data_IF_931199994990
#
_entry.id   IF_931199994990
#
_cell.length_a   1.000
_cell.length_b   1.000
_cell.length_c   1.000
_cell.angle_alpha   90.00
_cell.angle_beta   90.00
_cell.angle_gamma   90.00
#
_symmetry.space_group_name_H-M   'P 1'
#
loop_
_entity.id
_entity.type
_entity.pdbx_description
1 polymer ?
#
# COMPACT_ATOMS: atom_id res chain seq x y z
N UNK A 1 38.55 20.28 61.16
CA UNK A 1 38.84 19.07 62.41
C UNK A 1 37.08 18.51 62.33
N UNK A 2 37.00 16.97 61.63
CA UNK A 2 36.37 16.07 61.48
C UNK A 2 36.29 15.01 60.75
N UNK A 3 36.73 13.93 60.72
CA UNK A 3 36.93 12.86 59.43
C UNK A 3 35.82 11.72 59.58
N UNK A 4 35.36 11.22 58.10
CA UNK A 4 34.67 9.77 57.61
C UNK A 4 35.01 10.04 56.25
N UNK A 5 36.29 8.87 55.66
CA UNK A 5 36.30 8.66 54.86
C UNK A 5 35.19 7.33 54.98
N UNK A 6 34.47 6.12 53.84
CA UNK A 6 35.05 5.71 52.61
C UNK A 6 33.91 4.96 51.86
N UNK A 7 34.24 4.82 50.83
CA UNK A 7 34.47 3.79 49.75
C UNK A 7 32.48 3.61 49.00
N UNK A 8 32.07 3.21 48.12
CA UNK A 8 32.70 2.38 46.96
C UNK A 8 32.02 2.86 45.43
N UNK A 9 33.19 2.95 44.54
CA UNK A 9 33.64 2.04 43.33
C UNK A 9 32.67 1.34 43.03
N UNK A 10 32.38 1.66 41.13
CA UNK A 10 32.09 0.94 39.97
C UNK A 10 30.72 0.86 39.83
N UNK A 11 30.43 0.15 37.88
CA UNK A 11 29.76 0.29 37.28
C UNK A 11 28.73 1.45 36.65
N UNK A 12 28.35 1.32 35.25
CA UNK A 12 29.36 0.65 34.22
C UNK A 12 28.75 1.28 33.05
N UNK A 13 29.42 1.18 31.83
CA UNK A 13 29.17 1.44 30.34
C UNK A 13 28.26 0.64 30.03
N UNK A 14 27.39 1.15 29.12
CA UNK A 14 26.11 0.77 27.74
C UNK A 14 24.88 1.13 28.55
N UNK A 15 24.30 2.01 27.92
CA UNK A 15 23.19 2.10 27.45
C UNK A 15 23.12 2.62 25.62
N UNK A 16 23.90 2.30 24.37
CA UNK A 16 23.50 2.18 23.57
C UNK A 16 22.65 0.82 23.42
N UNK A 17 21.34 1.42 22.16
CA UNK A 17 20.14 0.37 21.85
C UNK A 17 19.15 0.49 22.56
N UNK A 18 18.22 1.29 22.26
CA UNK A 18 16.67 1.77 22.01
C UNK A 18 16.35 2.15 21.02
N UNK A 19 16.81 1.31 19.86
CA UNK A 19 16.45 2.03 18.28
C UNK A 19 14.72 1.77 18.24
N UNK A 20 13.87 2.87 17.86
CA UNK A 20 12.64 2.68 17.45
C UNK A 20 12.43 2.49 16.02
N UNK A 21 13.49 2.45 15.15
CA UNK A 21 13.88 2.63 13.98
C UNK A 21 13.93 1.18 12.92
N UNK A 22 13.64 -0.16 13.70
CA UNK A 22 13.17 -1.08 12.67
C UNK A 22 11.90 -1.51 12.68
N UNK A 23 10.72 -1.18 13.63
CA UNK A 23 9.47 -1.19 13.30
C UNK A 23 9.07 -0.44 11.96
N UNK A 24 9.09 0.72 11.76
CA UNK A 24 9.19 1.59 10.38
C UNK A 24 9.56 0.66 9.12
N UNK A 25 10.90 0.22 9.74
CA UNK A 25 11.61 0.31 8.10
C UNK A 25 11.20 -1.58 7.53
N UNK A 26 10.55 -2.58 8.30
CA UNK A 26 9.74 -3.73 8.15
C UNK A 26 8.20 -3.30 7.69
N UNK A 27 7.46 -2.14 8.23
CA UNK A 27 5.79 -1.86 7.59
C UNK A 27 6.22 -1.74 6.04
N UNK A 28 7.18 -1.06 5.52
CA UNK A 28 7.15 -1.10 4.35
C UNK A 28 8.05 -1.71 3.23
N UNK A 29 9.08 -3.10 4.05
CA UNK A 29 8.83 -3.95 3.08
C UNK A 29 7.96 -5.64 2.89
N UNK A 30 6.56 -5.01 2.94
CA UNK A 30 5.74 -5.89 2.94
C UNK A 30 4.45 -5.37 2.39
N UNK A 31 4.40 -4.41 1.46
CA UNK A 31 3.81 -3.12 1.04
C UNK A 31 3.68 -4.28 -0.34
N UNK A 32 2.72 -5.18 -0.93
CA UNK A 32 1.85 -5.25 -2.36
C UNK A 32 1.46 -4.64 -3.15
N UNK A 33 1.85 -4.65 -4.57
CA UNK A 33 1.16 -3.84 -4.86
C UNK A 33 0.71 -4.97 -6.41
N UNK A 34 -0.50 -5.30 -7.38
CA UNK A 34 -0.68 -5.88 -7.88
C UNK A 34 -1.46 -4.88 -8.72
N UNK A 35 -1.61 -5.39 -10.61
CA UNK A 35 -2.16 -4.37 -11.31
C UNK A 35 -2.40 -4.99 -12.41
N UNK A 36 -3.56 -4.12 -13.16
CA UNK A 36 -3.90 -4.34 -14.69
C UNK A 36 -3.62 -3.10 -15.69
N UNK A 37 -3.89 -3.63 -16.79
CA UNK A 37 -3.48 -2.46 -17.62
C UNK A 37 -4.63 -2.65 -18.98
N UNK A 38 -5.48 -1.32 -20.07
CA UNK A 38 -5.91 -1.55 -21.31
C UNK A 38 -5.60 -0.46 -21.95
N UNK A 39 -5.72 -0.97 -23.21
CA UNK A 39 -5.83 -0.10 -23.97
C UNK A 39 -6.64 0.96 -24.15
N UNK A 40 -6.96 2.10 -23.96
CA UNK A 40 -8.49 3.36 -24.38
C UNK A 40 -7.99 4.01 -25.53
N UNK A 41 -8.97 3.88 -26.42
CA UNK A 41 -9.47 4.41 -27.65
C UNK A 41 -8.19 4.32 -29.00
N UNK A 42 -7.14 3.21 -28.35
CA UNK A 42 -5.71 3.01 -28.96
C UNK A 42 -4.52 4.16 -28.71
N UNK A 43 -4.88 5.40 -28.35
CA UNK A 43 -4.02 6.56 -28.06
C UNK A 43 -3.58 6.53 -26.32
N UNK A 44 -3.84 5.62 -25.43
CA UNK A 44 -4.19 5.95 -24.29
C UNK A 44 -3.73 4.44 -23.65
N UNK A 45 -3.54 4.38 -22.03
CA UNK A 45 -3.34 3.27 -21.39
C UNK A 45 -4.02 3.62 -20.08
N UNK A 46 -5.17 2.84 -19.82
CA UNK A 46 -5.63 2.92 -18.45
C UNK A 46 -4.75 1.61 -17.66
N UNK A 47 -4.04 1.93 -16.61
CA UNK A 47 -3.28 1.08 -15.51
C UNK A 47 -3.98 1.25 -14.01
N UNK A 48 -4.91 0.02 -13.55
CA UNK A 48 -5.89 -0.02 -12.36
C UNK A 48 -4.67 -0.61 -11.41
N UNK A 49 -3.90 -0.04 -9.96
CA UNK A 49 -3.36 -0.96 -9.27
C UNK A 49 -4.20 -1.25 -8.04
N UNK A 50 -3.84 -1.78 -6.82
CA UNK A 50 -4.23 -1.96 -5.73
C UNK A 50 -3.14 -2.13 -4.91
N UNK A 51 -2.84 -1.48 -4.14
CA UNK A 51 -1.29 -2.10 -3.23
C UNK A 51 -2.23 -2.11 -1.59
N UNK A 52 -1.77 -2.79 -0.57
CA UNK A 52 -1.88 -2.46 0.80
C UNK A 52 -0.69 -3.76 1.52
N UNK A 53 -0.47 -4.09 2.63
CA UNK A 53 0.42 -4.46 3.70
C UNK A 53 0.19 -5.38 3.48
N UNK A 54 0.75 -6.66 2.87
CA UNK A 54 0.79 -7.96 3.19
C UNK A 54 0.96 -8.54 4.08
N UNK A 55 0.69 -8.71 5.46
CA UNK A 55 1.00 -9.41 6.72
C UNK A 55 0.83 -10.85 6.33
N UNK A 56 0.23 -11.24 5.62
CA UNK A 56 -0.04 -12.79 5.58
C UNK A 56 1.23 -13.31 4.47
N UNK A 57 2.66 -13.71 5.46
CA UNK A 57 3.72 -14.44 4.16
C UNK A 57 3.73 -15.25 3.27
N UNK A 58 1.95 -15.60 2.87
CA UNK A 58 1.82 -15.89 1.79
C UNK A 58 2.66 -15.20 0.50
N UNK A 59 3.59 -15.74 -0.33
CA UNK A 59 4.52 -15.95 -1.32
C UNK A 59 3.29 -15.69 -2.16
N UNK A 60 2.88 -14.31 -3.22
CA UNK A 60 2.05 -14.19 -3.81
C UNK A 60 2.31 -15.01 -5.28
N UNK A 61 1.73 -15.86 -5.86
CA UNK A 61 1.60 -16.56 -6.62
C UNK A 61 1.45 -15.98 -8.46
N UNK A 62 0.24 -14.96 -7.68
CA UNK A 62 -0.35 -14.57 -9.13
C UNK A 62 -0.16 -12.84 -9.22
N UNK A 63 0.54 -11.83 -10.08
CA UNK A 63 0.16 -10.71 -9.89
C UNK A 63 -1.10 -10.19 -9.94
N UNK A 64 -2.41 -10.63 -9.91
CA UNK A 64 -3.50 -10.16 -9.95
C UNK A 64 -4.10 -10.07 -8.52
N UNK A 65 -3.41 -11.05 -7.46
CA UNK A 65 -4.04 -11.03 -6.02
C UNK A 65 -3.46 -10.66 -4.78
N UNK A 66 -3.87 -9.84 -4.14
CA UNK A 66 -3.52 -9.40 -3.08
C UNK A 66 -4.60 -10.04 -1.80
N UNK A 67 -3.22 -10.13 -0.57
CA UNK A 67 -3.90 -10.59 0.63
C UNK A 67 -4.04 -9.42 1.54
N UNK A 68 -4.76 -9.14 2.34
CA UNK A 68 -5.18 -8.50 3.13
C UNK A 68 -5.99 -8.94 4.27
N UNK A 69 -5.91 -7.95 5.64
CA UNK A 69 -6.61 -8.21 7.05
C UNK A 69 -7.67 -7.61 7.17
N UNK A 70 -8.97 -7.66 7.49
CA UNK A 70 -9.34 -7.07 8.20
C UNK A 70 -9.38 -5.51 8.77
N UNK A 71 -9.62 -4.39 8.56
CA UNK A 71 -8.84 -3.26 9.38
C UNK A 71 -7.95 -2.56 8.35
N UNK A 72 -7.42 -3.45 7.00
CA UNK A 72 -6.17 -2.93 6.55
C UNK A 72 -6.42 -1.61 5.92
N UNK A 73 -5.56 -0.94 5.40
CA UNK A 73 -5.48 0.16 4.21
C UNK A 73 -5.27 -0.13 2.99
N UNK A 74 -6.30 -0.29 1.70
CA UNK A 74 -6.38 -0.68 1.04
C UNK A 74 -6.19 0.82 -0.35
N UNK A 75 -4.94 1.03 -1.00
CA UNK A 75 -5.09 1.60 -1.56
C UNK A 75 -5.43 1.34 -2.96
N UNK A 76 -5.89 2.24 -4.18
CA UNK A 76 -6.49 1.92 -5.16
C UNK A 76 -5.84 2.87 -6.24
N UNK A 77 -5.26 2.81 -7.31
CA UNK A 77 -4.76 4.05 -8.68
C UNK A 77 -5.39 3.40 -9.93
N UNK A 78 -6.41 4.82 -10.38
CA UNK A 78 -6.57 4.70 -11.78
C UNK A 78 -5.87 5.61 -12.32
N UNK A 79 -4.59 4.96 -13.54
CA UNK A 79 -3.87 6.58 -14.21
C UNK A 79 -3.93 5.90 -15.49
N UNK A 80 -4.54 6.61 -16.07
CA UNK A 80 -5.06 7.36 -17.50
C UNK A 80 -3.69 8.00 -18.28
N UNK A 81 -3.12 7.05 -18.71
CA UNK A 81 -1.78 7.81 -19.43
C UNK A 81 -2.05 7.79 -20.92
N UNK A 82 -1.71 8.97 -21.58
CA UNK A 82 -1.35 8.95 -23.37
C UNK A 82 -0.22 8.62 -23.97
N UNK A 83 -0.08 7.90 -25.03
CA UNK A 83 0.79 7.60 -25.39
C UNK A 83 1.90 8.23 -26.14
N UNK A 84 1.11 9.67 -26.73
CA UNK A 84 1.41 10.82 -27.66
C UNK A 84 1.18 12.25 -26.43
N UNK A 85 2.17 12.39 -26.09
CA UNK A 85 1.78 14.17 -25.43
C UNK A 85 0.53 15.16 -25.69
N UNK A 86 0.73 14.81 -26.98
CA UNK A 86 -0.88 15.41 -27.35
C UNK A 86 -1.89 15.50 -27.54
N UNK A 87 -2.26 14.00 -27.13
CA UNK A 87 -3.79 13.70 -27.30
C UNK A 87 -4.27 14.12 -24.97
N UNK A 88 -5.46 14.14 -25.44
CA UNK A 88 -6.22 14.53 -23.75
C UNK A 88 -7.32 13.43 -23.95
N UNK A 89 -7.63 13.31 -23.01
CA UNK A 89 -8.32 12.23 -22.23
C UNK A 89 -9.01 12.42 -21.40
N UNK A 90 -10.29 11.86 -20.31
CA UNK A 90 -10.66 11.72 -19.15
C UNK A 90 -11.23 10.48 -18.75
N UNK A 91 -11.71 10.17 -17.40
CA UNK A 91 -12.57 9.24 -16.76
C UNK A 91 -13.76 10.01 -17.35
N UNK A 92 -14.72 9.04 -17.66
CA UNK A 92 -16.38 9.47 -17.96
C UNK A 92 -16.94 8.36 -16.41
N UNK A 93 -18.11 8.69 -16.10
CA UNK A 93 -19.03 8.55 -14.85
C UNK A 93 -18.42 6.64 -14.92
N UNK A 94 -18.01 6.65 -13.31
CA UNK A 94 -17.67 4.95 -13.53
C UNK A 94 -18.11 4.36 -12.14
N UNK A 95 -17.93 3.07 -11.86
CA UNK A 95 -18.24 2.31 -10.65
C UNK A 95 -17.03 1.29 -10.19
N UNK A 96 -16.20 1.77 -9.41
CA UNK A 96 -15.44 0.61 -8.82
C UNK A 96 -16.06 -0.38 -8.23
N UNK A 97 -16.46 -1.63 -8.31
CA UNK A 97 -16.88 -2.98 -7.05
C UNK A 97 -15.70 -2.75 -6.43
N UNK A 98 -15.27 -2.98 -5.51
CA UNK A 98 -14.20 -3.37 -4.11
C UNK A 98 -14.28 -4.66 -3.31
N UNK A 99 -13.67 -4.69 -2.68
CA UNK A 99 -13.94 -5.82 -1.19
C UNK A 99 -14.65 -4.65 -0.29
N UNK A 100 -15.32 -5.61 0.62
CA UNK A 100 -16.32 -4.96 1.50
C UNK A 100 -15.62 -3.79 2.61
N UNK A 101 -16.02 -2.66 2.29
CA UNK A 101 -15.93 -1.26 2.87
C UNK A 101 -16.04 -1.31 4.23
N UNK A 102 -15.14 -0.77 5.35
CA UNK A 102 -15.45 -0.64 6.35
C UNK A 102 -14.97 0.90 6.47
N UNK A 103 -14.55 1.29 5.86
CA UNK A 103 -14.38 3.32 6.26
C UNK A 103 -13.74 3.62 4.57
N UNK A 104 -13.92 4.75 4.18
CA UNK A 104 -13.99 5.42 3.16
C UNK A 104 -13.79 6.65 3.38
N UNK A 105 -13.11 7.96 2.98
CA UNK A 105 -13.39 8.99 2.65
C UNK A 105 -12.87 9.55 1.49
N UNK A 106 -13.51 10.54 0.82
CA UNK A 106 -12.70 11.31 -0.66
C UNK A 106 -11.84 12.42 -0.67
N UNK A 107 -11.92 12.93 1.21
CA UNK A 107 -10.65 13.72 1.43
C UNK A 107 -9.49 13.21 1.39
N UNK A 108 -9.13 11.78 1.86
CA UNK A 108 -7.81 11.28 1.75
C UNK A 108 -7.52 10.98 0.46
N UNK A 109 -8.02 11.13 -0.56
CA UNK A 109 -8.01 10.72 -2.01
C UNK A 109 -7.79 11.75 -3.03
N UNK A 110 -7.16 11.50 -4.38
CA UNK A 110 -6.82 12.99 -5.15
C UNK A 110 -6.93 13.13 -6.31
N UNK A 111 -7.44 13.43 -7.39
CA UNK A 111 -6.78 13.69 -8.41
C UNK A 111 -6.16 14.48 -8.69
N UNK A 112 -5.41 13.74 -9.86
CA UNK A 112 -3.99 14.69 -10.39
C UNK A 112 -4.15 14.42 -11.80
N UNK A 113 -3.61 15.77 -12.43
CA UNK A 113 -4.05 16.07 -14.00
C UNK A 113 -2.78 16.61 -14.99
N UNK A 114 -2.07 16.52 -16.01
CA UNK A 114 -1.51 17.35 -16.78
C UNK A 114 -2.16 17.54 -18.08
N UNK A 115 -1.73 18.86 -18.15
CA UNK A 115 -2.46 19.00 -19.54
C UNK A 115 -1.49 19.06 -20.79
N UNK A 116 -1.88 18.69 -21.88
CA UNK A 116 -0.57 19.17 -23.01
C UNK A 116 0.27 20.27 -23.18
N UNK A 117 -0.68 21.22 -23.09
CA UNK A 117 0.01 22.54 -22.73
C UNK A 117 0.79 23.09 -21.87
N UNK A 118 0.57 22.44 -20.83
CA UNK A 118 1.46 22.80 -19.29
C UNK A 118 1.98 21.68 -18.80
N UNK A 119 3.35 21.70 -18.48
CA UNK A 119 3.93 20.75 -17.68
C UNK A 119 3.72 20.62 -16.80
N UNK A 120 2.63 21.79 -15.82
CA UNK A 120 2.49 21.52 -14.37
C UNK A 120 1.70 20.65 -14.57
N UNK A 121 2.03 19.48 -13.16
CA UNK A 121 0.90 18.96 -12.63
C UNK A 121 -0.17 19.35 -11.76
N UNK A 122 -1.35 19.44 -11.82
CA UNK A 122 -2.51 19.58 -10.79
C UNK A 122 -2.94 18.82 -9.68
N UNK A 123 -3.20 19.11 -9.09
CA UNK A 123 -3.86 18.08 -8.08
C UNK A 123 -5.28 18.42 -7.52
N UNK A 124 -6.23 18.04 -7.21
CA UNK A 124 -7.35 18.08 -6.44
C UNK A 124 -7.69 17.33 -5.36
N UNK A 125 -8.44 17.36 -3.80
CA UNK A 125 -8.75 16.21 -3.65
C UNK A 125 -10.09 15.65 -3.61
N UNK A 126 -10.34 14.51 -3.30
CA UNK A 126 -11.66 13.93 -4.50
C UNK A 126 -13.01 14.52 -3.94
N UNK A 127 -12.96 14.99 -2.59
CA UNK A 127 -14.10 16.10 -2.19
C UNK A 127 -14.33 17.61 -3.05
N UNK A 128 -13.54 18.36 -3.90
CA UNK A 128 -13.36 19.03 -3.81
C UNK A 128 -12.80 19.53 -5.31
N UNK A 129 -13.32 17.80 -6.16
CA UNK A 129 -13.34 18.25 -7.58
C UNK A 129 -14.65 18.64 -8.27
N UNK A 130 -15.29 19.71 -7.95
CA UNK A 130 -16.62 20.10 -8.56
C UNK A 130 -16.62 20.85 -9.82
N UNK A 131 -17.64 20.57 -10.75
CA UNK A 131 -18.70 19.70 -10.28
C UNK A 131 -18.60 18.18 -10.30
N UNK A 132 -17.36 17.60 -10.37
CA UNK A 132 -17.89 15.82 -10.46
C UNK A 132 -17.75 15.58 -9.25
N UNK A 133 -17.86 14.70 -8.46
CA UNK A 133 -17.94 13.62 -7.37
C UNK A 133 -17.79 12.48 -7.43
N UNK A 134 -16.68 12.26 -6.53
CA UNK A 134 -16.49 11.07 -5.90
C UNK A 134 -16.83 10.08 -4.66
N UNK A 135 -17.55 9.24 -4.45
CA UNK A 135 -18.04 8.84 -2.86
C UNK A 135 -18.33 7.55 -3.39
N UNK A 136 -18.57 6.61 -1.56
CA UNK A 136 -18.94 5.73 -1.41
C UNK A 136 -20.29 5.87 -1.75
N UNK A 137 -20.94 4.31 -2.59
CA UNK A 137 -22.76 4.32 -3.01
C UNK A 137 -23.05 2.64 -2.35
N UNK A 138 -22.16 2.39 -1.91
CA UNK A 138 -22.51 0.65 -1.47
C UNK A 138 -21.55 -0.10 -0.61
N UNK A 139 -22.04 -0.95 0.36
CA UNK A 139 -21.03 -1.53 1.02
C UNK A 139 -19.54 -2.18 0.29
N UNK A 140 -19.20 -1.77 -0.61
CA UNK A 140 -18.92 -2.91 -1.95
C UNK A 140 -18.16 -1.55 -2.92
N UNK A 141 -18.48 -0.20 -2.79
CA UNK A 141 -18.93 0.45 -4.22
C UNK A 141 -18.70 1.91 -4.16
N UNK A 142 -17.67 2.23 -5.19
CA UNK A 142 -17.67 3.63 -5.26
C UNK A 142 -17.54 4.32 -6.05
N UNK A 143 -17.80 5.64 -6.25
CA UNK A 143 -18.27 6.20 -7.35
C UNK A 143 -18.19 7.14 -7.94
N UNK A 144 -17.55 7.20 -9.31
CA UNK A 144 -17.18 8.35 -9.91
C UNK A 144 -18.29 8.52 -10.65
N UNK A 145 -18.69 10.37 -10.35
CA UNK A 145 -19.63 10.81 -11.52
C UNK A 145 -19.38 12.25 -12.17
N UNK A 146 -18.82 11.74 -13.22
CA UNK A 146 -18.30 13.14 -14.03
C UNK A 146 -19.68 14.05 -14.79
N UNK A 147 -19.33 15.19 -14.67
CA UNK A 147 -20.80 16.38 -14.39
C UNK A 147 -20.21 16.94 -15.26
N UNK A 148 -18.75 17.25 -16.25
CA UNK A 148 -18.57 17.97 -17.21
C UNK A 148 -19.63 17.88 -18.35
N UNK A 149 -19.78 18.86 -19.06
CA UNK A 149 -20.43 19.37 -20.34
C UNK A 149 -19.74 17.71 -21.40
N UNK A 150 -19.37 17.43 -21.42
CA UNK A 150 -18.10 16.44 -22.85
C UNK A 150 -18.56 15.17 -22.37
N UNK A 151 -19.17 14.69 -20.74
CA UNK A 151 -19.13 13.69 -20.33
C UNK A 151 -18.43 13.06 -19.94
N UNK A 152 -17.16 13.02 -19.75
CA UNK A 152 -15.63 13.20 -19.41
C UNK A 152 -15.80 14.24 -17.72
N UNK A 153 -14.83 13.62 -17.05
CA UNK A 153 -14.25 14.33 -15.80
C UNK A 153 -13.10 15.36 -16.40
N UNK A 154 -12.16 16.03 -15.24
CA UNK A 154 -10.99 16.47 -15.79
C UNK A 154 -9.97 15.76 -17.18
N UNK A 155 -9.93 16.38 -18.19
CA UNK A 155 -8.98 15.59 -19.17
C UNK A 155 -7.24 16.45 -19.32
N UNK A 156 -6.65 15.51 -19.62
CA UNK A 156 -4.83 15.62 -19.67
C UNK A 156 -4.60 14.70 -20.26
N UNK A 157 -2.88 14.72 -20.98
CA UNK A 157 -2.19 13.96 -21.30
C UNK A 157 -2.21 12.49 -20.17
N UNK A 158 -2.15 13.06 -19.09
CA UNK A 158 -2.08 12.22 -17.95
C UNK A 158 -2.87 12.57 -16.48
N UNK A 159 -3.82 11.71 -16.36
CA UNK A 159 -4.97 11.68 -15.25
C UNK A 159 -5.13 10.90 -14.12
N UNK A 160 -4.67 10.78 -13.34
CA UNK A 160 -5.00 9.93 -11.83
C UNK A 160 -6.37 10.21 -11.08
N UNK A 161 -6.41 8.98 -10.59
CA UNK A 161 -7.40 9.18 -9.26
C UNK A 161 -6.43 7.85 -9.12
N UNK A 162 -6.45 8.94 -7.41
CA UNK A 162 -5.74 7.75 -6.06
C UNK A 162 -6.72 7.93 -4.65
N UNK A 163 -6.99 7.01 -4.25
CA UNK A 163 -7.65 6.96 -3.30
C UNK A 163 -7.38 5.28 -2.30
N UNK A 164 -8.13 5.27 -1.27
CA UNK A 164 -7.74 4.40 -0.48
C UNK A 164 -9.25 4.01 0.77
N UNK A 165 -9.48 2.55 0.87
CA UNK A 165 -10.62 2.31 2.00
C UNK A 165 -10.10 1.63 3.07
N UNK A 166 -10.46 1.40 4.22
CA UNK A 166 -10.09 0.57 4.48
C UNK A 166 -11.21 -0.97 4.38
N UNK A 167 -10.72 -1.93 4.57
CA UNK A 167 -11.34 -3.41 4.52
C UNK A 167 -11.85 -3.92 5.62
N UNK A 168 -13.36 -4.38 5.02
CA UNK A 168 -14.27 -5.13 5.87
C UNK A 168 -13.80 -5.94 6.89
N UNK A 169 -14.51 -6.83 7.66
CA UNK A 169 -14.40 -7.43 8.20
C UNK A 169 -15.09 -9.32 7.62
N UNK A 170 -15.44 -9.11 6.54
CA UNK A 170 -16.22 -10.14 5.88
C UNK A 170 -15.15 -10.88 5.20
N UNK A 171 -14.58 -12.58 5.90
CA UNK A 171 -13.83 -12.79 5.07
C UNK A 171 -14.16 -13.19 3.55
N UNK A 172 -13.72 -13.67 2.76
CA UNK A 172 -13.62 -13.86 1.33
C UNK A 172 -12.75 -13.61 -0.12
N UNK A 173 -13.07 -14.22 -1.03
CA UNK A 173 -12.42 -13.72 -2.00
C UNK A 173 -13.42 -12.78 -2.97
N UNK A 174 -12.88 -11.41 -3.62
CA UNK A 174 -13.29 -10.50 -4.00
C UNK A 174 -12.84 -10.35 -5.21
N UNK A 175 -13.15 -10.27 -6.10
CA UNK A 175 -13.19 -10.08 -7.75
C UNK A 175 -13.62 -8.31 -7.66
N UNK A 176 -12.71 -7.31 -7.70
CA UNK A 176 -12.78 -6.01 -7.83
C UNK A 176 -12.81 -5.42 -9.33
N UNK A 177 -13.56 -4.68 -9.80
CA UNK A 177 -13.98 -4.24 -11.21
C UNK A 177 -14.00 -2.81 -11.48
N UNK A 178 -13.33 -2.24 -12.56
CA UNK A 178 -14.23 -0.89 -12.53
C UNK A 178 -15.06 -1.17 -14.05
N UNK A 179 -16.51 -0.64 -13.93
CA UNK A 179 -17.22 -0.83 -14.28
C UNK A 179 -17.94 0.54 -14.85
N UNK A 180 -17.90 1.14 -16.32
CA UNK A 180 -19.01 2.23 -16.84
C UNK A 180 -20.20 2.22 -16.00
N UNK A 181 -20.39 3.75 -16.11
CA UNK A 181 -21.72 3.76 -15.41
C UNK A 181 -22.98 3.59 -16.17
N UNK A 182 -22.75 3.67 -17.62
CA UNK A 182 -23.96 3.35 -18.36
C UNK A 182 -23.21 2.53 -20.06
N UNK A 183 -23.54 2.08 -21.10
CA UNK A 183 -23.42 2.19 -22.51
C UNK A 183 -22.90 3.23 -23.15
N UNK A 184 -23.36 3.89 -22.57
CA UNK A 184 -22.93 5.34 -23.21
C UNK A 184 -21.52 6.00 -22.54
N UNK A 185 -20.93 5.58 -21.54
CA UNK A 185 -19.99 5.68 -20.99
C UNK A 185 -18.81 5.10 -21.15
N UNK A 186 -18.96 4.24 -21.47
CA UNK A 186 -17.87 2.60 -22.17
C UNK A 186 -18.26 3.17 -23.19
N UNK A 187 -18.80 3.46 -24.43
CA UNK A 187 -18.33 3.86 -25.52
C UNK A 187 -17.56 5.00 -25.47
N UNK A 188 -18.00 6.14 -25.25
CA UNK A 188 -17.43 7.58 -24.51
C UNK A 188 -16.16 7.16 -24.59
N UNK A 189 -15.58 6.02 -23.54
CA UNK A 189 -14.34 5.55 -22.58
C UNK A 189 -13.73 4.96 -23.64
N UNK A 190 -14.53 3.80 -24.29
CA UNK A 190 -13.52 2.92 -25.47
C UNK A 190 -12.33 2.48 -24.99
N UNK A 191 -12.65 1.43 -23.83
CA UNK A 191 -11.58 0.30 -23.33
C UNK A 191 -11.42 -0.19 -24.16
N UNK A 192 -10.36 -1.30 -24.72
CA UNK A 192 -10.66 -2.55 -25.36
C UNK A 192 -11.23 -3.81 -24.67
N UNK A 193 -10.64 -3.73 -23.35
CA UNK A 193 -10.95 -5.41 -22.53
C UNK A 193 -10.82 -4.56 -20.99
N UNK A 194 -12.01 -4.35 -20.96
CA UNK A 194 -11.85 -4.19 -19.21
C UNK A 194 -11.59 -4.69 -17.95
N UNK A 195 -12.24 -6.27 -18.26
CA UNK A 195 -11.62 -7.59 -17.71
C UNK A 195 -10.40 -7.51 -16.85
N UNK A 196 -9.10 -6.94 -18.24
CA UNK A 196 -7.96 -7.11 -17.81
C UNK A 196 -7.95 -6.07 -16.60
N UNK A 197 -8.26 -5.09 -16.26
CA UNK A 197 -8.35 -4.89 -14.79
C UNK A 197 -9.01 -4.99 -13.69
N UNK A 198 -9.44 -6.20 -13.88
CA UNK A 198 -10.09 -6.98 -12.91
C UNK A 198 -8.89 -7.65 -12.04
N UNK A 199 -8.98 -7.53 -10.37
CA UNK A 199 -7.93 -7.66 -9.38
C UNK A 199 -8.72 -8.34 -8.28
N UNK A 200 -7.80 -9.15 -7.74
CA UNK A 200 -8.67 -10.03 -6.73
C UNK A 200 -7.46 -9.28 -5.74
N UNK A 201 -8.67 -9.46 -4.49
CA UNK A 201 -8.34 -8.99 -2.91
C UNK A 201 -9.39 -10.20 -2.08
N UNK A 202 -8.35 -11.15 -1.20
CA UNK A 202 -8.43 -11.93 -0.53
C UNK A 202 -8.69 -11.31 1.00
N UNK A 203 -9.85 -11.40 1.57
CA UNK A 203 -9.60 -10.83 3.30
C UNK A 203 -9.46 -11.83 4.00
N UNK A 204 -8.54 -12.20 4.61
CA UNK A 204 -8.24 -13.42 5.20
C UNK A 204 -7.78 -13.02 7.02
N UNK A 205 -7.77 -13.85 8.05
CA UNK A 205 -7.55 -13.40 9.32
C UNK A 205 -6.06 -13.05 9.31
N UNK A 206 -5.11 -12.64 10.32
CA UNK A 206 -4.17 -12.58 10.17
C UNK A 206 -3.47 -13.88 10.61
N UNK A 207 -2.41 -14.47 9.80
CA UNK A 207 -1.75 -15.85 10.01
C UNK A 207 -0.61 -15.16 10.94
N UNK A 208 -0.59 -15.77 12.34
CA UNK A 208 -0.27 -16.26 13.57
C UNK A 208 1.47 -15.83 13.17
N UNK A 209 2.47 -14.93 13.61
CA UNK A 209 3.76 -15.01 13.22
C UNK A 209 4.92 -17.01 13.72
N UNK A 210 4.74 -17.08 12.87
CA UNK A 210 5.76 -18.33 12.69
C UNK A 210 6.25 -18.41 14.20
N UNK A 211 6.36 -19.28 15.32
CA UNK A 211 7.20 -19.99 15.81
C UNK A 211 8.61 -20.05 15.15
N UNK A 212 8.83 -20.78 13.84
CA UNK A 212 9.83 -21.12 14.03
C UNK A 212 10.99 -19.73 13.34
N UNK A 213 10.49 -18.55 13.01
CA UNK A 213 11.15 -17.10 12.73
C UNK A 213 11.81 -17.15 14.32
N UNK A 214 10.68 -17.16 15.56
CA UNK A 214 10.87 -17.04 16.63
C UNK A 214 11.64 -17.92 17.30
N UNK A 215 12.48 -19.05 16.79
CA UNK A 215 13.08 -19.89 17.78
C UNK A 215 14.37 -20.02 16.94
N UNK A 216 14.29 -19.06 15.38
CA UNK A 216 15.79 -19.06 14.82
C UNK A 216 16.51 -17.82 15.18
N UNK A 217 16.18 -16.63 15.41
CA UNK A 217 16.58 -15.67 16.41
C UNK A 217 17.28 -16.10 17.70
N UNK A 218 16.49 -16.77 18.62
CA UNK A 218 17.11 -17.09 19.82
C UNK A 218 17.90 -18.05 19.80
N UNK A 219 18.18 -18.83 18.82
CA UNK A 219 19.11 -19.56 18.42
C UNK A 219 20.93 -19.08 18.03
N UNK A 220 19.88 -18.09 17.42
CA UNK A 220 21.16 -17.41 16.85
C UNK A 220 22.21 -16.39 18.04
N UNK A 221 21.67 -16.04 19.08
CA UNK A 221 21.30 -15.42 19.92
C UNK A 221 22.60 -16.18 20.92
N UNK A 222 21.80 -17.10 21.15
CA UNK A 222 22.36 -18.40 22.22
C UNK A 222 23.56 -18.96 21.40
N UNK A 223 23.99 -18.87 20.00
CA UNK A 223 25.13 -19.33 19.29
C UNK A 223 26.30 -18.52 19.97
N UNK A 224 25.92 -17.33 19.48
CA UNK A 224 27.11 -16.06 19.58
C UNK A 224 27.61 -15.92 21.82
N UNK A 225 26.55 -15.90 22.08
CA UNK A 225 26.93 -16.54 23.57
C UNK A 225 27.82 -17.42 24.14
N UNK A 226 27.65 -18.53 23.25
CA UNK A 226 28.76 -20.06 23.67
C UNK A 226 29.86 -19.35 22.93
N UNK A 227 30.38 -19.11 21.67
CA UNK A 227 31.56 -18.52 21.44
C UNK A 227 31.93 -17.85 22.40
N UNK A 228 31.80 -16.83 22.77
CA UNK A 228 31.95 -15.36 23.68
C UNK A 228 32.40 -16.22 24.93
N UNK A 229 31.52 -16.94 25.65
CA UNK A 229 31.67 -17.79 26.86
C UNK A 229 32.65 -18.84 26.88
N UNK A 230 32.99 -19.07 25.54
CA UNK A 230 34.26 -19.78 25.66
C UNK A 230 35.43 -19.18 25.27
N UNK A 231 35.72 -18.22 24.84
CA UNK A 231 37.08 -17.35 24.60
C UNK A 231 37.30 -16.95 26.00
N UNK A 232 36.64 -16.70 26.84
CA UNK A 232 36.50 -15.82 28.09
C UNK A 232 37.31 -16.70 29.39
N UNK A 233 36.63 -18.01 29.08
CA UNK A 233 36.98 -19.50 29.70
C UNK A 233 38.70 -19.59 29.60
N UNK A 234 38.73 -19.25 28.05
CA UNK A 234 40.31 -20.02 27.90
C UNK A 234 41.25 -18.73 28.09
N UNK A 235 41.13 -17.34 28.14
CA UNK A 235 41.78 -16.36 28.85
C UNK A 235 42.29 -16.42 29.76
N UNK A 236 40.58 -16.74 31.04
CA UNK A 236 41.21 -16.66 32.39
C UNK A 236 42.18 -18.10 32.49
N UNK A 237 42.30 -18.99 31.98
CA UNK A 237 42.87 -19.89 32.31
C UNK A 237 44.65 -20.17 32.19
N UNK A 238 44.59 -19.12 31.15
CA UNK A 238 46.76 -18.54 30.99
C UNK A 238 46.56 -17.35 31.64
N UNK A 239 45.41 -17.13 32.42
CA UNK A 239 45.92 -15.64 33.33
C UNK A 239 46.44 -15.92 34.87
N UNK A 240 45.66 -17.34 35.19
CA UNK A 240 45.68 -18.05 36.93
C UNK A 240 46.98 -19.05 36.45
N UNK A 241 47.79 -19.12 35.58
CA UNK A 241 48.98 -19.64 36.06
C UNK A 241 49.96 -18.84 36.31
N UNK A 242 49.72 -18.28 37.71
CA UNK A 242 51.10 -18.16 38.72
C UNK A 242 50.97 -18.48 39.69
#
# INVERSE_FOLDING_TARGET
>A
MNIRSTKIVAALVAMALCTPNIAFAQETSNLTTISGSTDVNGDFSLTRSISAINRNDSTPPDSKTIYVNPGDTIHVQLDLKGKKANRTHGFTSFKEVVSPIQAFSASSGSLKYKKTSDPTLFAKQLDDIAPDTFKQTGDQTIEFKGNSPLGFGVTGNHVTIDYSYTAGNELGEYTTQFLPASEIDKERFNANDLSTLDLKVVIEEPKEPSLGKILGWLGGVLGILAVVGGGLWHLLRNLIRI
#
